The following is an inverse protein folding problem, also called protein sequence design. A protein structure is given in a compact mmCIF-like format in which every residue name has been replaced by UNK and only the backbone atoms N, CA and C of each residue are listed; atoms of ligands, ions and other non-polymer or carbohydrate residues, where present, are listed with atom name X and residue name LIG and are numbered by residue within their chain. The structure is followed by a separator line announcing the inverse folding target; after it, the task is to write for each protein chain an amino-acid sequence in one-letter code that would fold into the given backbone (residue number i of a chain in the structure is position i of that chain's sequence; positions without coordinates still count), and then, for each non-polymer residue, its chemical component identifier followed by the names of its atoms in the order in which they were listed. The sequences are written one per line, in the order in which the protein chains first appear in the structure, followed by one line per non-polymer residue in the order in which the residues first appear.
data_IF_441657373847
#
_entry.id   IF_441657373847
#
_cell.length_a   1.000
_cell.length_b   1.000
_cell.length_c   1.000
_cell.angle_alpha   90.00
_cell.angle_beta   90.00
_cell.angle_gamma   90.00
#
_symmetry.space_group_name_H-M   'P 1'
#
loop_
_entity.id
_entity.type
_entity.pdbx_description
1 polymer ?
#
# COMPACT_ATOMS: atom_id res chain seq x y z
N UNK A 1 2.52 -19.60 -0.15
CA UNK A 1 3.34 -19.65 0.63
C UNK A 1 2.81 -19.85 1.40
N UNK A 2 2.67 -20.82 2.91
CA UNK A 2 2.37 -20.28 4.08
C UNK A 2 3.32 -19.60 4.99
N UNK A 3 3.32 -18.90 5.75
CA UNK A 3 4.35 -18.05 6.82
C UNK A 3 5.42 -16.81 6.48
N UNK A 4 5.00 -16.52 5.10
CA UNK A 4 5.46 -15.13 5.31
C UNK A 4 4.52 -13.88 4.84
N UNK A 5 5.38 -12.89 4.84
CA UNK A 5 4.31 -11.74 5.24
C UNK A 5 4.43 -10.99 6.97
N UNK A 6 3.73 -9.95 7.27
CA UNK A 6 3.27 -9.98 8.17
C UNK A 6 2.73 -10.28 8.99
N UNK A 7 2.97 -10.82 10.42
CA UNK A 7 1.98 -11.86 10.99
C UNK A 7 1.11 -13.33 10.21
N UNK A 8 2.42 -13.72 9.83
CA UNK A 8 2.38 -14.79 8.78
C UNK A 8 1.30 -14.73 7.61
N UNK A 9 0.72 -13.55 7.05
CA UNK A 9 0.05 -13.54 6.12
C UNK A 9 -0.13 -12.44 5.25
N UNK A 10 0.11 -12.92 3.50
CA UNK A 10 0.23 -12.09 2.84
C UNK A 10 -0.21 -12.44 1.65
N UNK A 11 -1.35 -11.83 0.80
CA UNK A 11 -2.03 -12.06 -0.78
C UNK A 11 -1.03 -11.71 -1.77
N UNK A 12 -1.26 -12.15 -2.79
CA UNK A 12 -0.41 -12.05 -4.58
C UNK A 12 -1.16 -11.67 -5.34
N UNK A 13 -1.27 -11.09 -6.26
CA UNK A 13 -1.53 -10.90 -7.57
C UNK A 13 -0.53 -11.32 -8.55
N UNK A 14 -0.78 -11.48 -9.87
CA UNK A 14 -0.01 -11.00 -11.39
C UNK A 14 -0.37 -9.39 -12.13
N UNK A 15 0.53 -8.36 -11.94
CA UNK A 15 0.00 -7.34 -12.72
C UNK A 15 -0.18 -7.59 -14.29
N UNK A 16 -0.89 -7.00 -14.01
CA UNK A 16 -1.37 -6.36 -15.76
C UNK A 16 -1.08 -4.99 -16.03
N UNK A 17 -0.66 -4.71 -17.40
CA UNK A 17 -0.53 -3.82 -17.62
C UNK A 17 -1.87 -2.81 -18.72
N UNK A 18 -2.93 -3.45 -19.15
CA UNK A 18 -4.30 -3.36 -19.68
C UNK A 18 -4.99 -2.95 -18.58
N UNK A 19 -5.60 -1.62 -18.64
CA UNK A 19 -6.45 -1.50 -17.52
C UNK A 19 -8.05 -2.01 -17.99
N UNK A 20 -8.10 -2.66 -19.50
CA UNK A 20 -9.52 -3.14 -19.58
C UNK A 20 -9.47 -4.50 -19.33
N UNK A 21 -8.25 -5.34 -19.11
CA UNK A 21 -7.66 -6.40 -18.52
C UNK A 21 -8.62 -6.97 -17.24
N UNK A 22 -8.64 -5.44 -16.42
CA UNK A 22 -8.91 -5.19 -14.84
C UNK A 22 -8.15 -6.31 -14.27
N UNK A 23 -8.20 -5.73 -12.60
CA UNK A 23 -6.72 -6.82 -11.52
C UNK A 23 -7.61 -6.53 -9.97
N UNK A 24 -7.40 -7.58 -9.64
CA UNK A 24 -7.44 -7.44 -8.17
C UNK A 24 -7.15 -6.37 -7.45
N UNK A 25 -7.73 -5.82 -6.41
CA UNK A 25 -7.48 -4.47 -5.80
C UNK A 25 -7.79 -4.92 -4.27
N UNK A 26 -6.70 -4.42 -3.32
CA UNK A 26 -6.74 -4.31 -2.04
C UNK A 26 -6.95 -2.96 -1.53
N UNK A 27 -8.42 -3.12 -0.64
CA UNK A 27 -8.26 -1.39 -0.04
C UNK A 27 -7.82 -1.50 1.26
N UNK A 28 -7.22 -0.85 1.90
CA UNK A 28 -6.95 -0.81 3.84
C UNK A 28 -7.89 0.30 3.89
N UNK A 29 -8.71 0.19 4.88
CA UNK A 29 -10.23 1.69 5.53
C UNK A 29 -10.13 1.77 6.58
N UNK A 30 -9.48 2.08 7.68
CA UNK A 30 -9.55 2.02 8.99
C UNK A 30 -10.45 3.03 9.28
N UNK A 31 -11.53 3.21 10.76
CA UNK A 31 -12.08 3.89 10.87
C UNK A 31 -10.75 5.10 11.72
N UNK A 32 -10.97 6.15 11.79
CA UNK A 32 -9.55 7.20 12.29
C UNK A 32 -10.25 7.55 13.40
N UNK A 33 -9.95 7.49 14.54
CA UNK A 33 -10.10 8.51 15.68
C UNK A 33 -10.77 9.87 15.85
N UNK A 34 -9.69 10.15 15.41
CA UNK A 34 -9.42 11.92 15.32
C UNK A 34 -8.85 12.15 13.76
N UNK A 35 -9.26 13.54 13.25
CA UNK A 35 -8.45 14.58 12.51
C UNK A 35 -6.84 14.63 12.66
N UNK A 36 -6.24 14.45 11.70
CA UNK A 36 -4.09 14.28 12.02
C UNK A 36 -3.63 14.12 10.98
N UNK A 37 -2.10 14.38 10.97
CA UNK A 37 -1.15 13.95 9.97
C UNK A 37 -0.91 12.18 10.72
N UNK A 38 -0.97 11.35 9.53
CA UNK A 38 -0.92 10.42 9.60
C UNK A 38 0.34 9.73 8.82
N UNK A 39 1.26 9.54 9.80
CA UNK A 39 2.44 8.86 8.98
C UNK A 39 2.41 7.43 8.09
N UNK A 40 1.95 7.33 6.88
CA UNK A 40 1.73 5.82 6.11
C UNK A 40 2.91 4.84 6.20
N UNK A 41 2.62 3.61 7.00
CA UNK A 41 3.68 2.77 6.29
C UNK A 41 3.05 1.33 5.83
N UNK A 42 3.41 1.06 4.70
CA UNK A 42 2.99 -0.22 4.42
C UNK A 42 3.90 -1.33 4.36
N UNK A 43 3.74 -2.25 4.81
CA UNK A 43 4.43 -3.82 4.53
C UNK A 43 4.58 -4.33 3.39
N UNK A 44 6.03 -4.38 2.86
CA UNK A 44 6.22 -5.10 1.48
C UNK A 44 7.20 -6.62 1.82
N UNK A 45 6.20 -7.72 1.51
CA UNK A 45 6.73 -9.14 2.15
C UNK A 45 7.50 -9.65 1.38
N UNK A 46 8.53 -10.36 1.76
CA UNK A 46 9.28 -10.85 1.37
C UNK A 46 9.20 -12.46 1.18
N UNK A 47 8.53 -12.95 0.20
CA UNK A 47 7.99 -13.96 -0.09
C UNK A 47 8.66 -14.99 -1.19
N UNK A 48 8.46 -16.10 -1.10
CA UNK A 48 9.32 -17.24 -1.77
C UNK A 48 7.75 -16.95 -3.30
N UNK A 49 8.76 -16.53 -4.43
CA UNK A 49 7.38 -16.40 -5.71
C UNK A 49 8.54 -17.21 -6.74
N UNK A 50 7.99 -17.49 -8.24
CA UNK A 50 8.45 -17.67 -9.16
C UNK A 50 8.35 -16.52 -10.21
N UNK A 51 8.12 -15.71 -10.29
CA UNK A 51 8.01 -14.35 -10.74
C UNK A 51 8.55 -13.32 -9.99
N UNK A 52 9.40 -12.55 -10.19
CA UNK A 52 9.80 -11.05 -10.51
C UNK A 52 8.61 -10.20 -9.65
N UNK A 53 9.08 -9.78 -8.68
CA UNK A 53 8.41 -8.32 -8.16
C UNK A 53 8.18 -7.38 -8.86
N UNK A 54 6.97 -6.82 -9.13
CA UNK A 54 6.58 -5.46 -9.83
C UNK A 54 7.87 -4.33 -9.15
N UNK A 55 8.06 -3.66 -9.86
CA UNK A 55 9.06 -2.34 -9.69
C UNK A 55 7.80 -1.10 -9.71
N UNK A 56 6.80 -1.24 -9.97
CA UNK A 56 5.44 -0.63 -9.97
C UNK A 56 4.45 -0.51 -9.50
N UNK A 57 4.60 -1.12 -8.26
CA UNK A 57 3.30 -1.19 -7.41
C UNK A 57 2.77 -0.11 -6.78
N UNK A 58 1.26 0.38 -7.76
CA UNK A 58 1.21 1.64 -7.46
C UNK A 58 -0.38 1.90 -6.49
N UNK A 59 0.51 2.67 -5.21
CA UNK A 59 -0.43 2.86 -4.49
C UNK A 59 -1.49 4.24 -4.27
N UNK A 60 -2.85 3.89 -4.04
CA UNK A 60 -3.68 5.37 -4.63
C UNK A 60 -3.89 5.60 -2.69
N UNK A 61 -4.02 6.65 -2.30
CA UNK A 61 -4.13 7.44 -1.19
C UNK A 61 -5.04 8.69 -1.29
N UNK A 62 -6.53 7.85 -0.95
CA UNK A 62 -7.14 8.90 -0.21
C UNK A 62 -7.31 9.53 1.16
N UNK A 63 -6.93 10.58 0.92
CA UNK A 63 -6.82 11.96 2.39
C UNK A 63 -7.99 12.89 2.48
N UNK A 64 -7.47 13.55 3.53
CA UNK A 64 -8.86 14.75 3.75
C UNK A 64 -8.68 16.07 2.02
N UNK A 65 -7.69 16.29 2.33
CA UNK A 65 -7.30 17.03 1.18
C UNK A 65 -7.47 16.58 -0.34
N UNK A 66 -7.47 15.44 -1.12
CA UNK A 66 -7.58 14.67 -2.04
C UNK A 66 -6.89 13.69 -2.48
N UNK A 67 -6.37 12.92 -3.65
CA UNK A 67 -6.39 11.65 -3.86
C UNK A 67 -4.17 12.08 -4.80
N UNK A 68 -3.40 11.34 -4.05
CA UNK A 68 -2.29 10.84 -4.38
C UNK A 68 -1.98 9.77 -4.70
N UNK A 69 -1.10 9.23 -5.95
CA UNK A 69 -1.12 7.96 -6.14
C UNK A 69 1.10 8.03 -5.84
N UNK A 70 1.49 7.43 -5.82
CA UNK A 70 2.72 6.88 -5.30
C UNK A 70 3.04 5.29 -5.78
N UNK A 71 4.36 5.42 -6.77
CA UNK A 71 4.58 4.30 -6.96
C UNK A 71 6.04 3.37 -6.54
N UNK A 72 6.19 2.57 -6.06
CA UNK A 72 7.05 1.58 -5.65
C UNK A 72 7.77 0.28 -5.92
N UNK A 73 8.63 0.25 -6.02
CA UNK A 73 9.62 -0.63 -6.58
C UNK A 73 9.31 -1.74 -5.64
N UNK A 74 8.30 -2.47 -5.14
CA UNK A 74 8.36 -3.89 -4.50
C UNK A 74 9.72 -5.11 -4.38
N UNK A 75 10.20 -5.24 -5.67
CA UNK A 75 11.81 -6.32 -5.85
C UNK A 75 12.83 -4.72 -4.42
N UNK A 76 13.07 -3.80 -4.48
CA UNK A 76 14.25 -3.27 -3.70
C UNK A 76 13.41 -2.50 -2.71
N UNK A 77 12.46 -2.25 -2.65
CA UNK A 77 11.86 -1.82 -1.04
C UNK A 77 10.88 -2.70 -0.41
N UNK A 78 11.40 -3.56 0.79
CA UNK A 78 10.50 -4.22 1.03
C UNK A 78 10.55 -3.98 2.82
N UNK A 79 10.05 -5.05 3.23
CA UNK A 79 9.88 -4.74 5.41
C UNK A 79 8.71 -3.27 5.07
N UNK A 80 9.03 -2.70 6.29
CA UNK A 80 7.96 -1.68 6.49
C UNK A 80 8.36 -0.23 5.89
N UNK A 81 7.92 0.31 4.49
CA UNK A 81 8.30 1.09 3.72
C UNK A 81 7.46 2.48 3.92
N UNK A 82 7.91 3.67 3.70
CA UNK A 82 6.79 4.85 4.03
C UNK A 82 6.38 5.09 2.48
N UNK A 83 5.23 5.69 2.69
CA UNK A 83 4.48 5.98 1.67
C UNK A 83 4.75 7.47 1.96
N UNK A 84 4.43 8.11 3.12
CA UNK A 84 4.54 9.66 3.20
C UNK A 84 3.94 9.90 4.26
N UNK A 85 3.42 11.23 4.56
CA UNK A 85 2.65 12.00 5.70
C UNK A 85 1.16 12.72 5.07
N UNK A 86 0.37 12.20 5.47
CA UNK A 86 -1.05 13.04 4.88
C UNK A 86 -1.49 13.30 5.87
N UNK A 87 -2.38 14.09 5.99
CA UNK A 87 -3.82 14.58 6.76
C UNK A 87 -4.96 13.75 6.27
N UNK A 88 -5.47 13.17 7.24
CA UNK A 88 -6.76 12.44 7.26
C UNK A 88 -7.82 12.77 8.25
N UNK A 89 -9.02 13.00 7.83
CA UNK A 89 -10.46 13.18 8.71
C UNK A 89 -10.39 12.58 9.28
N UNK A 90 -11.21 12.66 10.68
CA UNK A 90 -11.63 11.35 11.49
C UNK A 90 -12.79 10.63 10.51
N UNK A 91 -12.96 9.10 11.21
CA UNK A 91 -13.96 8.46 10.44
C UNK A 91 -13.02 7.83 9.08
N UNK A 92 -13.74 7.28 8.21
CA UNK A 92 -13.67 5.96 7.55
C UNK A 92 -13.09 6.28 6.57
N UNK A 93 -13.36 7.69 5.84
CA UNK A 93 -13.42 8.41 4.34
C UNK A 93 -11.79 8.37 3.88
N UNK A 94 -10.57 7.85 4.80
CA UNK A 94 -9.33 7.79 4.07
C UNK A 94 -9.35 6.38 3.73
N UNK A 95 -8.24 6.52 2.94
CA UNK A 95 -7.98 4.61 2.57
C UNK A 95 -6.86 4.59 1.63
N UNK A 96 -6.17 3.66 1.80
CA UNK A 96 -4.81 3.13 0.63
C UNK A 96 -5.42 1.90 0.21
N UNK A 97 -5.25 2.26 -1.19
CA UNK A 97 -5.25 0.99 -2.51
C UNK A 97 -4.31 0.28 -3.13
N UNK A 98 -4.67 -0.60 -3.10
CA UNK A 98 -3.67 -1.15 -4.11
C UNK A 98 -4.07 -2.30 -5.08
N UNK A 99 -3.26 -1.90 -6.43
CA UNK A 99 -4.11 -2.90 -7.53
C UNK A 99 -3.14 -3.64 -8.35
N UNK A 100 -3.46 -4.75 -8.83
CA UNK A 100 -2.72 -5.68 -9.45
C UNK A 100 -2.19 -4.95 -10.96
N UNK A 101 -3.00 -3.51 -11.23
CA UNK A 101 -2.68 -2.91 -12.42
C UNK A 101 -1.08 -2.05 -12.45
N UNK A 102 -0.37 -2.58 -13.16
CA UNK A 102 1.71 -1.65 -13.26
C UNK A 102 1.72 -1.80 -14.57
N UNK A 103 2.67 -0.55 -14.74
CA UNK A 103 3.02 -0.96 -15.94
C UNK A 103 4.18 -1.71 -16.27
N UNK A 104 4.55 -2.81 -15.11
CA UNK A 104 5.45 -4.07 -15.82
C UNK A 104 4.22 -4.92 -15.38
N UNK A 105 4.18 -5.96 -16.82
CA UNK A 105 3.05 -7.17 -16.77
C UNK A 105 3.72 -8.38 -16.37
N UNK A 106 3.09 -9.09 -15.84
CA UNK A 106 3.63 -10.59 -15.30
C UNK A 106 4.41 -10.55 -13.92
N UNK A 107 4.55 -9.78 -13.35
CA UNK A 107 5.19 -9.61 -12.43
C UNK A 107 4.19 -9.57 -10.93
N UNK A 108 5.03 -10.18 -10.08
CA UNK A 108 4.14 -10.22 -8.77
C UNK A 108 3.96 -8.83 -8.19
N UNK A 109 2.97 -8.72 -7.97
CA UNK A 109 2.43 -7.77 -6.78
C UNK A 109 1.88 -8.53 -5.11
N UNK A 110 2.80 -7.95 -4.43
CA UNK A 110 2.19 -8.27 -3.07
C UNK A 110 1.25 -7.04 -2.07
N UNK A 111 0.73 -7.61 -1.35
CA UNK A 111 -0.33 -6.94 -0.51
C UNK A 111 0.07 -7.60 0.83
N UNK A 112 -0.15 -7.05 2.09
CA UNK A 112 -0.58 -7.17 3.56
C UNK A 112 -0.88 -6.44 4.27
N UNK A 113 -0.06 -5.28 5.12
CA UNK A 113 -0.29 -4.24 5.98
C UNK A 113 -0.50 -3.03 5.08
N UNK A 114 -0.95 -2.37 6.00
CA UNK A 114 -0.62 -0.43 6.65
C UNK A 114 -1.35 -0.18 7.51
N UNK A 115 0.22 0.49 7.77
CA UNK A 115 -0.30 1.41 9.44
C UNK A 115 -0.33 3.18 9.44
N UNK A 116 -1.53 3.57 10.07
CA UNK A 116 -1.85 4.90 10.34
C UNK A 116 -0.91 5.00 11.04
N UNK A 117 0.42 6.02 11.48
CA UNK A 117 0.79 6.20 12.76
C UNK A 117 0.65 7.91 13.31
N UNK A 118 -0.38 8.23 13.89
CA UNK A 118 -0.50 9.68 13.93
C UNK A 118 0.59 10.34 14.55
N UNK A 119 0.75 11.34 14.02
CA UNK A 119 1.67 12.20 14.25
C UNK A 119 1.06 13.25 15.70
N UNK A 120 1.57 13.48 16.72
CA UNK A 120 1.34 14.30 17.75
C UNK A 120 1.55 15.35 17.38
N UNK A 121 0.38 16.91 17.69
CA UNK A 121 0.05 17.76 17.80
C UNK A 121 1.72 18.36 18.42
N UNK A 122 2.42 19.29 17.07
CA UNK A 122 3.73 19.69 17.67
C UNK A 122 4.97 19.33 17.71
N UNK A 123 4.73 18.18 17.12
CA UNK A 123 5.96 17.43 16.16
C UNK A 123 6.51 17.95 15.26
N UNK A 124 7.65 18.38 15.53
CA UNK A 124 8.50 19.22 13.91
C UNK A 124 9.13 18.09 13.25
N UNK A 125 8.75 18.06 11.62
CA UNK A 125 9.38 16.86 11.09
C UNK A 125 10.67 16.60 11.13
#
# INVERSE_FOLDING_TARGET
PMGCGQARHAYQAISVSDPAQGGPVARWQPNLPVEAEYDLVVHIPTCPSKRERTTQARYVVQHRDGVIEISLNQRTQTGWVALGRFPFAAGTDGYVQLGALAGDSGATVWFDQVRWVRVPAGASP
#
